data_IF_720021879976
#
_entry.id   IF_720021879976
#
_cell.length_a   1.000
_cell.length_b   1.000
_cell.length_c   1.000
_cell.angle_alpha   90.00
_cell.angle_beta   90.00
_cell.angle_gamma   90.00
#
_symmetry.space_group_name_H-M   'P 1'
#
loop_
_entity.id
_entity.type
_entity.pdbx_description
1 polymer ?
#
# COMPACT_ATOMS: atom_id res chain seq x y z
N UNK A 1 -37.53 -6.97 50.36
CA UNK A 1 -36.88 -8.17 49.37
C UNK A 1 -35.76 -7.33 48.36
N UNK A 2 -34.77 -8.09 48.24
CA UNK A 2 -33.88 -8.18 47.24
C UNK A 2 -33.92 -6.83 45.91
N UNK A 3 -32.85 -6.34 45.52
CA UNK A 3 -33.47 -5.82 43.84
C UNK A 3 -32.93 -6.72 42.65
N UNK A 4 -33.22 -6.53 41.35
CA UNK A 4 -32.88 -7.04 40.71
C UNK A 4 -32.56 -5.31 39.45
N UNK A 5 -31.41 -5.11 39.58
CA UNK A 5 -30.84 -4.43 38.53
C UNK A 5 -30.78 -4.99 36.86
N UNK A 6 -31.74 -5.20 36.37
CA UNK A 6 -31.22 -5.60 34.64
C UNK A 6 -30.32 -4.85 34.08
N UNK A 7 -28.88 -5.30 34.66
CA UNK A 7 -27.86 -4.25 33.63
C UNK A 7 -28.19 -5.32 32.29
N UNK A 8 -28.49 -4.08 30.98
CA UNK A 8 -27.96 -4.61 29.82
C UNK A 8 -26.78 -4.81 29.63
N UNK A 9 -26.72 -6.62 29.09
CA UNK A 9 -25.08 -6.84 28.76
C UNK A 9 -25.33 -6.79 27.57
N UNK A 10 -24.89 -5.43 26.83
CA UNK A 10 -24.68 -5.11 25.58
C UNK A 10 -23.22 -5.99 25.94
N UNK A 11 -23.17 -7.24 25.32
CA UNK A 11 -22.04 -7.54 24.79
C UNK A 11 -21.26 -7.28 23.46
N UNK A 12 -20.88 -5.96 23.67
CA UNK A 12 -20.04 -5.38 22.95
C UNK A 12 -19.16 -6.08 22.20
N UNK A 13 -19.25 -6.45 21.13
CA UNK A 13 -18.38 -7.71 20.33
C UNK A 13 -17.39 -6.06 20.22
N UNK A 14 -16.62 -5.64 21.00
CA UNK A 14 -14.73 -5.10 20.32
C UNK A 14 -14.39 -5.63 19.31
N UNK A 15 -14.96 -6.09 18.33
CA UNK A 15 -14.14 -6.71 16.93
C UNK A 15 -12.94 -5.82 16.90
N UNK A 16 -11.64 -6.24 17.36
CA UNK A 16 -10.84 -5.92 17.20
C UNK A 16 -10.70 -5.72 15.42
N UNK A 17 -10.51 -4.81 15.49
CA UNK A 17 -10.10 -4.07 14.06
C UNK A 17 -8.88 -4.61 13.72
N UNK A 18 -7.79 -5.19 14.35
CA UNK A 18 -6.71 -5.57 13.77
C UNK A 18 -7.06 -4.92 12.13
N UNK A 19 -6.22 -3.75 11.96
CA UNK A 19 -6.14 -3.50 10.22
C UNK A 19 -5.43 -5.02 9.37
N UNK A 20 -5.69 -5.40 8.87
CA UNK A 20 -5.50 -6.67 8.42
C UNK A 20 -4.66 -5.67 7.18
N UNK A 21 -3.24 -5.95 7.38
CA UNK A 21 -1.98 -5.40 6.73
C UNK A 21 -2.43 -6.39 5.12
N UNK A 22 -2.54 -5.45 4.17
CA UNK A 22 -2.68 -6.10 2.82
C UNK A 22 -1.66 -7.51 2.54
N UNK A 23 -0.59 -7.39 3.16
CA UNK A 23 0.57 -8.67 3.44
C UNK A 23 -0.16 -9.71 4.00
N UNK A 24 -1.74 -9.24 4.80
CA UNK A 24 -1.72 -10.54 5.79
C UNK A 24 -2.79 -11.92 4.42
N UNK A 25 -3.42 -11.29 3.72
CA UNK A 25 -4.42 -11.96 3.01
C UNK A 25 -3.56 -11.66 1.48
N UNK A 26 -2.36 -11.38 1.24
CA UNK A 26 -2.04 -11.19 -0.25
C UNK A 26 -0.52 -12.27 -0.43
N UNK A 27 0.01 -12.55 -1.54
CA UNK A 27 1.35 -13.08 -1.76
C UNK A 27 1.57 -13.05 -3.35
N UNK A 28 2.55 -13.19 -3.59
CA UNK A 28 3.21 -12.61 -5.08
C UNK A 28 3.02 -11.21 -5.09
N UNK A 29 4.53 -10.74 -5.37
CA UNK A 29 4.14 -9.62 -5.87
C UNK A 29 5.28 -8.74 -7.12
N UNK A 30 4.48 -8.23 -7.41
CA UNK A 30 4.95 -7.88 -9.43
C UNK A 30 5.04 -6.32 -9.31
N UNK A 31 5.80 -5.66 -9.42
CA UNK A 31 6.10 -4.71 -10.43
C UNK A 31 6.01 -4.42 -11.31
N UNK A 32 5.33 -3.85 -12.29
CA UNK A 32 5.15 -3.96 -13.78
C UNK A 32 5.93 -2.53 -13.86
N UNK A 33 6.40 -2.12 -14.82
CA UNK A 33 7.10 -0.54 -15.40
C UNK A 33 6.50 0.36 -15.25
N UNK A 34 4.88 -0.29 -15.51
CA UNK A 34 4.24 1.76 -15.67
C UNK A 34 3.76 1.86 -13.90
N UNK A 35 4.28 0.62 -13.20
CA UNK A 35 3.43 1.30 -11.46
C UNK A 35 2.87 0.29 -11.18
N UNK A 36 2.14 -0.69 -11.80
CA UNK A 36 1.40 -1.29 -11.83
C UNK A 36 1.84 -2.84 -10.48
N UNK A 37 1.13 -2.77 -8.88
CA UNK A 37 1.25 -3.74 -8.34
C UNK A 37 0.63 -5.22 -8.99
N UNK A 38 1.16 -6.12 -8.96
CA UNK A 38 0.46 -7.44 -9.51
C UNK A 38 0.62 -8.29 -8.06
N UNK A 39 -0.89 -8.57 -7.66
CA UNK A 39 -0.62 -9.76 -6.32
C UNK A 39 -1.55 -10.33 -6.29
N UNK A 40 -1.27 -11.67 -5.65
CA UNK A 40 -3.01 -12.55 -5.27
C UNK A 40 -3.33 -12.53 -3.96
N UNK A 41 -4.71 -11.98 -4.02
CA UNK A 41 -4.99 -11.93 -2.56
C UNK A 41 -6.54 -13.10 -2.13
N UNK A 42 -6.47 -13.44 -0.71
CA UNK A 42 -7.46 -14.53 -0.62
C UNK A 42 -8.51 -13.46 -0.52
N UNK A 43 -9.93 -13.84 -0.87
CA UNK A 43 -10.94 -13.38 -1.23
C UNK A 43 -11.55 -13.80 0.37
N UNK A 44 -12.85 -12.32 0.87
CA UNK A 44 -13.07 -12.85 2.37
C UNK A 44 -14.04 -14.05 1.94
N UNK A 45 -14.07 -14.63 0.72
CA UNK A 45 -15.55 -15.65 0.73
C UNK A 45 -14.14 -16.55 0.60
N UNK A 46 -14.32 -18.35 1.61
CA UNK A 46 -12.58 -19.03 1.32
C UNK A 46 -13.32 -20.13 0.04
N UNK A 47 -14.31 -20.29 0.03
CA UNK A 47 -14.87 -21.28 -1.04
C UNK A 47 -14.58 -20.39 -2.09
N UNK A 48 -14.15 -19.06 -2.37
CA UNK A 48 -13.63 -18.31 -4.00
C UNK A 48 -12.15 -18.08 -4.28
N UNK A 49 -11.50 -18.54 -3.05
CA UNK A 49 -10.13 -19.24 -2.96
C UNK A 49 -9.45 -17.49 -3.42
N UNK A 50 -8.23 -17.82 -3.97
CA UNK A 50 -7.21 -16.33 -4.16
C UNK A 50 -7.64 -15.81 -5.75
N UNK A 51 -7.71 -14.38 -5.52
CA UNK A 51 -7.49 -13.66 -6.94
C UNK A 51 -6.49 -12.25 -7.02
N UNK A 52 -5.90 -13.10 -8.19
CA UNK A 52 -4.85 -11.55 -9.02
C UNK A 52 -5.60 -10.57 -9.06
N UNK A 53 -5.15 -9.47 -8.60
CA UNK A 53 -5.25 -8.04 -8.21
C UNK A 53 -4.19 -7.51 -8.78
N UNK A 54 -4.80 -6.15 -9.09
CA UNK A 54 -4.05 -5.02 -9.93
C UNK A 54 -3.94 -3.83 -8.96
N UNK A 55 -3.22 -3.09 -8.80
CA UNK A 55 -3.18 -1.74 -7.97
C UNK A 55 -2.17 -1.22 -8.87
N UNK A 56 -2.64 0.32 -9.47
CA UNK A 56 -2.34 1.10 -9.76
C UNK A 56 -1.59 2.20 -8.86
N UNK A 57 -0.55 2.37 -8.83
CA UNK A 57 0.48 2.98 -7.77
C UNK A 57 0.61 4.56 -7.81
N UNK A 58 0.34 4.56 -8.96
CA UNK A 58 -0.04 6.17 -9.74
C UNK A 58 -0.39 7.01 -8.66
N UNK A 59 -1.75 6.20 -8.58
CA UNK A 59 -2.88 6.67 -7.23
C UNK A 59 -2.55 7.23 -6.01
N UNK A 60 -1.70 6.17 -5.52
CA UNK A 60 -1.42 6.37 -4.31
C UNK A 60 0.00 6.82 -3.51
N UNK A 61 1.14 7.02 -5.19
CA UNK A 61 2.69 7.34 -4.58
C UNK A 61 2.72 8.44 -5.51
N UNK A 62 3.58 9.45 -5.65
CA UNK A 62 4.19 10.90 -5.86
C UNK A 62 5.28 10.64 -5.50
N UNK A 63 5.63 11.59 -6.31
CA UNK A 63 7.52 12.31 -5.50
C UNK A 63 7.23 13.62 -4.94
N UNK A 64 7.65 13.93 -3.70
CA UNK A 64 8.05 15.04 -2.79
C UNK A 64 9.22 15.78 -3.58
N UNK A 65 8.67 17.18 -3.96
CA UNK A 65 9.77 17.56 -5.13
C UNK A 65 10.55 18.72 -4.00
N UNK A 66 10.47 18.48 -2.85
CA UNK A 66 11.75 19.16 -1.79
C UNK A 66 12.64 17.98 -2.11
N UNK A 67 12.48 16.86 -1.59
CA UNK A 67 13.20 15.80 -1.34
C UNK A 67 13.58 15.08 -2.32
N UNK A 68 13.06 14.96 -3.56
CA UNK A 68 12.98 13.82 -5.08
C UNK A 68 12.74 12.41 -4.17
N UNK A 69 11.84 12.65 -3.10
CA UNK A 69 11.68 10.78 -2.87
C UNK A 69 9.94 10.63 -3.01
N UNK A 70 9.93 9.58 -3.54
CA UNK A 70 8.64 8.49 -3.54
C UNK A 70 7.89 8.83 -2.06
N UNK A 71 6.75 8.72 -2.27
CA UNK A 71 6.10 9.55 -0.58
C UNK A 71 4.49 8.81 -1.47
N UNK A 72 4.00 8.08 -0.21
CA UNK A 72 2.66 8.40 0.03
C UNK A 72 1.69 9.42 -0.10
N UNK A 73 0.58 9.54 -1.17
CA UNK A 73 -0.09 10.56 -1.31
C UNK A 73 -1.43 10.67 -0.22
N UNK A 74 -1.16 11.77 0.52
CA UNK A 74 -2.10 11.70 1.74
C UNK A 74 -3.49 12.86 0.88
N UNK A 75 -4.76 12.44 0.36
CA UNK A 75 -5.53 13.33 0.24
C UNK A 75 -4.96 13.64 -1.14
N UNK A 76 -4.42 13.06 -2.42
CA UNK A 76 -4.44 13.11 -3.68
C UNK A 76 -3.46 14.02 -4.23
N UNK A 77 -2.87 14.33 -3.16
CA UNK A 77 -1.74 15.67 -4.03
C UNK A 77 -0.64 15.11 -3.73
N UNK A 78 0.36 15.62 -5.19
CA UNK A 78 1.85 14.63 -5.99
C UNK A 78 0.97 14.65 -6.84
N UNK A 79 2.84 14.49 -7.79
CA UNK A 79 2.52 14.11 -9.12
C UNK A 79 2.65 12.12 -9.30
N UNK A 80 2.05 12.49 -10.41
CA UNK A 80 2.33 10.68 -10.47
C UNK A 80 3.47 10.61 -10.45
N UNK A 81 3.71 9.63 -9.88
CA UNK A 81 5.36 9.16 -9.58
C UNK A 81 6.15 8.82 -10.99
N UNK A 82 5.40 8.23 -12.02
CA UNK A 82 5.56 7.89 -13.46
C UNK A 82 5.93 9.26 -14.37
N UNK A 83 5.95 10.22 -13.77
CA UNK A 83 6.31 11.28 -14.69
C UNK A 83 7.37 11.57 -14.00
N UNK A 84 8.43 11.20 -13.27
CA UNK A 84 9.71 11.64 -12.24
C UNK A 84 10.50 10.47 -12.14
N UNK A 85 9.48 9.42 -12.46
CA UNK A 85 10.44 7.79 -11.52
C UNK A 85 10.12 6.90 -13.12
N UNK A 86 10.71 6.43 -13.41
CA UNK A 86 11.13 4.56 -13.83
C UNK A 86 12.28 3.70 -13.40
N UNK A 87 12.10 2.62 -14.25
CA UNK A 87 13.02 1.98 -13.85
C UNK A 87 12.82 1.35 -11.99
N UNK A 88 11.44 1.17 -12.18
CA UNK A 88 10.53 0.22 -10.55
C UNK A 88 10.70 -0.80 -10.82
N UNK A 89 11.04 -1.77 -9.60
CA UNK A 89 10.95 -2.82 -8.99
C UNK A 89 11.55 -3.40 -7.41
N UNK A 90 10.60 -4.19 -7.02
CA UNK A 90 11.17 -4.54 -5.67
C UNK A 90 12.54 -4.72 -5.30
N UNK A 91 12.43 -4.31 -4.64
CA UNK A 91 14.00 -4.71 -3.83
C UNK A 91 14.89 -5.93 -3.78
N UNK A 92 15.92 -6.20 -4.14
CA UNK A 92 16.30 -7.82 -4.00
C UNK A 92 16.16 -8.53 -2.47
N UNK A 93 16.23 -8.17 -1.30
CA UNK A 93 15.75 -7.93 -0.14
C UNK A 93 14.76 -7.66 0.77
N UNK A 94 13.86 -7.21 -0.28
CA UNK A 94 12.46 -7.20 0.01
C UNK A 94 11.22 -7.11 -0.89
N UNK A 95 10.08 -8.09 0.10
CA UNK A 95 8.87 -8.12 -0.85
C UNK A 95 8.05 -6.65 -1.42
N UNK A 96 8.24 -5.85 -0.22
CA UNK A 96 7.42 -4.30 0.20
C UNK A 96 7.89 -3.82 -0.10
N UNK A 97 9.43 -3.17 -0.67
CA UNK A 97 9.97 -2.00 -0.53
C UNK A 97 10.24 -2.21 -2.24
N UNK A 98 9.26 -1.37 -2.80
CA UNK A 98 9.42 -0.49 -4.24
C UNK A 98 10.88 0.39 -4.71
N UNK A 99 11.54 0.32 -5.37
CA UNK A 99 12.82 1.26 -5.65
C UNK A 99 12.51 1.61 -7.44
N UNK A 100 12.59 3.11 -7.63
CA UNK A 100 12.78 3.45 -8.79
C UNK A 100 13.70 4.65 -8.75
N UNK A 101 14.10 4.95 -10.08
CA UNK A 101 15.00 5.87 -10.59
C UNK A 101 14.43 6.77 -10.53
N UNK A 102 14.12 8.06 -10.01
CA UNK A 102 13.28 9.73 -9.96
C UNK A 102 14.66 10.34 -10.67
N UNK A 103 13.92 11.25 -11.31
CA UNK A 103 14.82 12.87 -11.96
C UNK A 103 14.22 13.87 -11.00
N UNK A 104 14.77 14.68 -10.64
CA UNK A 104 14.57 15.63 -9.63
C UNK A 104 13.93 16.94 -10.58
N UNK A 105 12.43 17.08 -10.81
CA UNK A 105 12.22 18.08 -11.57
C UNK A 105 12.84 19.67 -11.47
N UNK A 106 13.55 20.08 -10.55
CA UNK A 106 14.25 21.11 -10.12
C UNK A 106 15.82 20.86 -10.85
N UNK A 107 16.26 19.97 -10.60
CA UNK A 107 18.39 19.67 -10.97
C UNK A 107 18.17 19.26 -12.42
N UNK A 108 17.38 18.16 -12.78
CA UNK A 108 17.42 17.30 -13.58
C UNK A 108 18.54 16.09 -13.10
N UNK A 109 18.92 16.49 -12.02
CA UNK A 109 19.51 14.92 -11.75
C UNK A 109 18.90 13.48 -10.94
N UNK A 110 19.35 12.29 -11.21
CA UNK A 110 19.07 11.42 -10.54
C UNK A 110 19.29 10.99 -9.56
N UNK A 111 18.41 10.41 -9.07
CA UNK A 111 18.62 9.93 -7.57
C UNK A 111 17.44 8.68 -7.41
N UNK A 112 18.14 7.29 -6.59
CA UNK A 112 17.31 6.37 -6.43
C UNK A 112 16.01 6.69 -5.23
N UNK A 113 15.62 6.48 -5.06
CA UNK A 113 14.12 6.55 -3.98
C UNK A 113 13.17 5.10 -4.01
N UNK A 114 13.01 5.13 -2.36
CA UNK A 114 12.14 3.91 -2.34
C UNK A 114 11.17 4.57 -1.13
N UNK A 115 10.19 2.86 -1.30
CA UNK A 115 8.73 3.51 -0.48
C UNK A 115 8.44 2.04 -0.26
N UNK A 116 8.12 1.59 1.07
CA UNK A 116 7.31 0.77 1.66
C UNK A 116 5.97 0.97 1.16
N UNK A 117 5.68 -0.56 0.74
CA UNK A 117 3.92 -0.95 0.26
C UNK A 117 3.22 -1.57 1.07
N UNK A 118 3.38 -2.20 2.74
CA UNK A 118 3.02 -1.93 3.70
C UNK A 118 1.47 -1.03 4.02
#
# INVERSE_FOLDING_TARGET
MRAMCIKTLLIGAAVRHIAANFTSGCSVWYIHERGILTTVCQTWNPDKGKVLTNLNLNNCIGVDPVSNAMVWKHGGSGNAFNNHCGNCGLQDNSELVMECDCIDPQTGGSTTSSVNLE
#
